data_IF_505294402440
#
_entry.id   IF_505294402440
#
_cell.length_a   1.000
_cell.length_b   1.000
_cell.length_c   1.000
_cell.angle_alpha   90.00
_cell.angle_beta   90.00
_cell.angle_gamma   90.00
#
_symmetry.space_group_name_H-M   'P 1'
#
loop_
_entity.id
_entity.type
_entity.pdbx_description
1 polymer ?
#
# COMPACT_ATOMS: atom_id res chain seq x y z
N UNK A 1 -74.80 19.69 55.11
CA UNK A 1 -73.80 20.37 54.43
C UNK A 1 -73.15 20.39 56.22
N UNK A 2 -71.47 20.88 55.84
CA UNK A 2 -70.84 21.44 57.22
C UNK A 2 -69.66 20.19 57.12
N UNK A 3 -68.27 20.38 56.89
CA UNK A 3 -67.33 19.63 56.68
C UNK A 3 -66.55 18.59 58.09
N UNK A 4 -66.25 17.25 58.24
CA UNK A 4 -65.35 17.15 58.55
C UNK A 4 -64.15 17.24 58.64
N UNK A 5 -63.24 17.47 59.44
CA UNK A 5 -62.04 18.56 59.88
C UNK A 5 -60.98 16.63 59.70
N UNK A 6 -60.16 16.51 58.76
CA UNK A 6 -59.03 15.43 59.09
C UNK A 6 -57.85 16.11 58.77
N UNK A 7 -57.23 16.01 60.39
CA UNK A 7 -55.65 16.71 59.85
C UNK A 7 -54.76 15.35 59.55
N UNK A 8 -53.39 15.82 58.60
CA UNK A 8 -52.55 15.36 57.96
C UNK A 8 -51.42 15.60 58.63
N UNK A 9 -50.80 14.89 59.53
CA UNK A 9 -49.28 14.80 60.34
C UNK A 9 -48.65 14.44 58.98
N UNK A 10 -47.69 15.67 58.51
CA UNK A 10 -47.05 15.49 57.74
C UNK A 10 -45.26 15.19 58.75
N UNK A 11 -45.06 13.74 58.14
CA UNK A 11 -44.02 13.08 58.73
C UNK A 11 -42.68 13.58 58.33
N UNK A 12 -42.25 14.34 58.35
CA UNK A 12 -40.56 14.72 57.42
C UNK A 12 -39.71 13.28 57.87
N UNK A 13 -39.84 12.54 56.69
CA UNK A 13 -37.81 11.88 56.96
C UNK A 13 -36.88 12.54 56.77
N UNK A 14 -35.98 12.65 58.24
CA UNK A 14 -34.54 13.29 58.23
C UNK A 14 -34.32 11.82 57.23
N UNK A 15 -33.45 12.21 56.48
CA UNK A 15 -32.44 11.42 55.66
C UNK A 15 -30.78 11.47 56.88
N UNK A 16 -30.62 10.47 57.48
CA UNK A 16 -29.29 10.96 58.36
C UNK A 16 -28.03 11.07 56.93
N UNK A 17 -27.30 12.05 56.81
CA UNK A 17 -26.42 12.42 56.61
C UNK A 17 -25.27 11.61 57.02
N UNK A 18 -24.64 10.52 56.80
CA UNK A 18 -23.97 9.58 57.15
C UNK A 18 -22.50 10.10 56.13
N UNK A 19 -21.42 10.63 56.61
CA UNK A 19 -20.06 10.72 55.94
C UNK A 19 -19.63 9.49 55.95
N UNK A 20 -19.69 8.90 54.69
CA UNK A 20 -18.75 6.95 54.91
C UNK A 20 -18.03 7.80 54.14
N UNK A 21 -16.39 7.80 54.80
CA UNK A 21 -14.90 7.96 54.35
C UNK A 21 -15.34 6.02 53.46
N UNK A 22 -15.20 6.92 52.18
CA UNK A 22 -14.61 5.63 51.19
C UNK A 22 -13.48 4.98 51.82
N UNK A 23 -13.93 3.18 51.88
CA UNK A 23 -13.36 2.19 52.42
C UNK A 23 -12.45 1.92 50.78
N UNK A 24 -10.80 2.51 50.83
CA UNK A 24 -9.98 2.33 49.68
C UNK A 24 -10.18 0.74 49.19
N UNK A 25 -10.24 -0.16 50.06
CA UNK A 25 -9.97 -1.72 50.01
C UNK A 25 -11.21 -2.29 48.86
N UNK A 26 -12.79 -1.61 49.20
CA UNK A 26 -13.74 -2.20 48.08
C UNK A 26 -14.04 -1.11 47.09
N UNK A 27 -12.65 -0.99 46.29
CA UNK A 27 -13.37 -0.41 44.66
C UNK A 27 -14.79 -1.30 44.05
N UNK A 28 -15.85 -0.90 44.14
CA UNK A 28 -16.73 -1.14 43.39
C UNK A 28 -16.55 -0.58 42.31
N UNK A 29 -16.10 -1.43 41.12
CA UNK A 29 -16.11 -1.62 39.40
C UNK A 29 -17.47 -1.29 38.99
N UNK A 30 -17.95 0.31 39.58
CA UNK A 30 -19.19 0.40 38.56
C UNK A 30 -18.97 0.78 37.42
N UNK A 31 -19.41 -0.49 36.43
CA UNK A 31 -19.40 0.17 34.91
C UNK A 31 -20.47 1.27 34.84
N UNK A 32 -19.75 2.70 35.16
CA UNK A 32 -21.00 4.10 35.01
C UNK A 32 -20.63 3.34 33.22
N UNK A 33 -22.24 3.71 32.72
CA UNK A 33 -22.41 3.84 31.33
C UNK A 33 -22.32 5.11 31.23
N UNK A 34 -21.26 5.60 30.38
CA UNK A 34 -21.35 7.17 30.16
C UNK A 34 -21.89 6.84 28.84
N UNK A 35 -22.70 7.46 28.71
CA UNK A 35 -23.54 7.80 27.54
C UNK A 35 -22.73 8.50 26.79
N UNK A 36 -22.02 7.92 25.88
CA UNK A 36 -20.65 9.08 24.99
C UNK A 36 -21.83 9.08 23.58
N UNK A 37 -21.97 10.60 23.73
CA UNK A 37 -22.82 11.03 22.21
C UNK A 37 -21.54 11.05 21.22
N UNK A 38 -21.69 10.32 20.25
CA UNK A 38 -21.16 10.58 19.17
C UNK A 38 -21.47 11.23 18.15
N UNK A 39 -21.07 12.04 17.39
CA UNK A 39 -21.07 12.80 16.19
C UNK A 39 -20.03 13.00 15.51
N UNK A 40 -19.40 12.02 14.43
CA UNK A 40 -18.54 12.00 13.42
C UNK A 40 -18.55 12.49 12.32
N UNK A 41 -17.83 13.11 11.38
CA UNK A 41 -17.54 13.48 10.01
C UNK A 41 -16.59 12.46 9.39
N UNK A 42 -16.81 11.95 8.33
CA UNK A 42 -15.39 11.28 7.81
C UNK A 42 -15.07 12.36 6.62
N UNK A 43 -13.70 12.09 6.40
CA UNK A 43 -13.21 12.93 4.79
C UNK A 43 -12.30 11.87 4.61
N UNK A 44 -12.37 11.83 3.18
CA UNK A 44 -11.49 10.54 2.58
C UNK A 44 -11.33 11.26 1.03
N UNK A 45 -9.78 11.45 0.67
CA UNK A 45 -9.40 11.43 -0.83
C UNK A 45 -9.06 10.55 -1.56
N UNK A 46 -9.17 9.83 -2.35
CA UNK A 46 -8.43 8.65 -2.79
C UNK A 46 -8.11 9.07 -4.73
N UNK A 47 -7.71 8.85 -5.51
CA UNK A 47 -6.86 9.11 -6.81
C UNK A 47 -6.01 8.28 -7.63
N UNK A 48 -5.89 8.00 -8.65
CA UNK A 48 -5.46 7.10 -9.44
C UNK A 48 -4.52 7.79 -10.83
N UNK A 49 -3.46 7.94 -10.54
CA UNK A 49 -2.51 8.75 -11.71
C UNK A 49 -2.15 8.06 -13.17
N UNK A 50 -2.82 8.51 -14.41
CA UNK A 50 -2.20 7.59 -15.63
C UNK A 50 -1.86 8.44 -16.62
N UNK A 51 -0.38 7.97 -16.88
CA UNK A 51 0.30 8.92 -17.80
C UNK A 51 0.35 8.07 -19.39
N UNK A 52 0.00 8.77 -20.32
CA UNK A 52 0.44 8.11 -21.90
C UNK A 52 1.21 8.61 -22.24
N UNK A 53 2.24 8.10 -22.34
CA UNK A 53 3.90 8.46 -23.43
C UNK A 53 3.87 7.64 -24.64
N UNK A 54 4.20 8.38 -25.43
CA UNK A 54 4.75 8.38 -27.06
C UNK A 54 5.76 7.24 -26.96
N UNK A 55 5.04 5.90 -27.72
CA UNK A 55 6.24 5.14 -27.75
C UNK A 55 6.92 5.84 -29.08
N UNK A 56 8.32 5.92 -29.07
CA UNK A 56 9.45 6.50 -29.51
C UNK A 56 10.40 5.23 -29.51
N UNK A 57 10.43 4.56 -30.29
CA UNK A 57 10.78 3.13 -30.59
C UNK A 57 12.22 3.34 -30.36
N UNK A 58 12.81 2.73 -29.02
CA UNK A 58 14.10 2.61 -28.66
C UNK A 58 14.42 1.49 -29.38
N UNK A 59 14.42 1.52 -30.86
CA UNK A 59 15.23 0.19 -31.12
C UNK A 59 15.90 1.07 -32.59
N UNK A 60 16.66 1.33 -32.99
CA UNK A 60 17.27 1.68 -34.68
C UNK A 60 17.60 0.73 -35.50
N UNK A 61 17.16 -0.40 -34.63
CA UNK A 61 17.70 -1.64 -35.65
C UNK A 61 16.79 -2.89 -36.27
N UNK A 62 15.34 -2.46 -35.95
CA UNK A 62 14.47 -3.50 -36.97
C UNK A 62 13.45 -2.22 -37.16
N UNK A 63 13.35 -1.80 -38.29
CA UNK A 63 12.46 -0.87 -39.00
C UNK A 63 11.64 -1.26 -39.88
N UNK A 64 10.84 -3.05 -39.53
CA UNK A 64 10.58 -3.96 -40.36
C UNK A 64 9.33 -4.27 -39.19
N UNK A 65 8.26 -3.32 -38.48
CA UNK A 65 7.35 -3.73 -38.15
C UNK A 65 6.32 -2.59 -38.41
N UNK A 66 5.81 -3.16 -39.72
CA UNK A 66 4.89 -2.18 -40.40
C UNK A 66 3.87 -1.56 -39.47
N UNK A 67 3.58 -0.15 -39.72
CA UNK A 67 2.88 1.02 -38.87
C UNK A 67 1.13 0.43 -39.09
N UNK A 68 0.92 0.47 -37.32
CA UNK A 68 -0.57 0.71 -37.51
C UNK A 68 -0.65 1.76 -36.87
N UNK A 69 -1.85 2.96 -37.52
CA UNK A 69 -1.52 4.53 -36.55
C UNK A 69 -2.18 4.54 -35.59
N UNK A 70 -3.09 3.16 -34.80
CA UNK A 70 -4.17 3.76 -33.64
C UNK A 70 -2.71 3.18 -32.22
N UNK A 71 -1.69 3.01 -32.74
CA UNK A 71 -0.60 1.95 -31.90
C UNK A 71 0.36 3.03 -31.36
N UNK A 72 0.15 4.33 -31.16
CA UNK A 72 1.62 5.67 -30.80
C UNK A 72 1.63 5.67 -29.51
N UNK A 73 0.93 5.56 -28.29
CA UNK A 73 0.86 5.45 -27.09
C UNK A 73 0.61 4.47 -25.83
N UNK A 74 1.71 4.20 -25.37
CA UNK A 74 1.72 3.46 -24.29
C UNK A 74 1.02 4.16 -22.84
N UNK A 75 0.15 3.68 -22.58
CA UNK A 75 -0.65 3.99 -21.14
C UNK A 75 0.64 3.86 -20.24
N UNK A 76 0.64 4.45 -19.31
CA UNK A 76 1.38 4.00 -17.73
C UNK A 76 1.14 4.33 -16.58
N UNK A 77 0.81 3.55 -16.19
CA UNK A 77 0.06 4.12 -14.50
C UNK A 77 1.12 4.53 -13.99
N UNK A 78 1.66 5.67 -13.37
CA UNK A 78 2.34 6.13 -12.60
C UNK A 78 1.85 5.97 -10.76
N UNK A 79 1.14 6.16 -10.32
CA UNK A 79 0.24 5.98 -9.37
C UNK A 79 -1.07 5.03 -9.53
N UNK A 80 -1.00 3.90 -8.88
CA UNK A 80 -2.57 2.93 -9.09
C UNK A 80 -3.04 3.72 -8.13
N UNK A 81 -2.91 4.35 -6.99
CA UNK A 81 -3.87 4.69 -5.97
C UNK A 81 -3.01 5.80 -4.75
N UNK A 82 -3.63 6.72 -4.67
CA UNK A 82 -3.24 7.13 -3.73
C UNK A 82 -4.40 8.02 -2.67
N UNK A 83 -4.19 8.18 -1.63
CA UNK A 83 -5.00 8.89 -0.91
C UNK A 83 -5.03 9.00 0.78
N UNK A 84 -5.49 9.73 0.94
CA UNK A 84 -6.03 9.87 2.79
C UNK A 84 -7.42 9.70 2.99
N UNK A 85 -6.97 9.33 4.38
CA UNK A 85 -8.32 9.67 5.31
C UNK A 85 -8.32 9.89 6.89
N UNK A 86 -9.22 10.97 6.80
CA UNK A 86 -9.40 11.45 8.68
C UNK A 86 -10.93 11.32 9.33
N UNK A 87 -11.38 11.69 10.25
CA UNK A 87 -12.67 11.69 10.66
C UNK A 87 -12.60 12.90 12.04
N UNK A 88 -13.42 14.11 11.88
CA UNK A 88 -13.54 14.57 12.82
C UNK A 88 -14.74 14.49 13.95
N UNK A 89 -14.78 14.31 15.18
CA UNK A 89 -15.56 13.86 16.49
C UNK A 89 -16.18 15.29 16.80
N UNK A 90 -17.43 16.02 16.42
CA UNK A 90 -18.16 17.16 16.79
C UNK A 90 -18.14 17.40 18.73
N UNK A 91 -18.76 16.03 19.02
CA UNK A 91 -18.97 15.81 20.53
C UNK A 91 -17.34 15.33 21.41
N UNK A 92 -16.78 15.48 20.88
CA UNK A 92 -15.41 15.47 21.22
C UNK A 92 -15.13 16.45 22.43
N UNK A 93 -14.54 16.48 23.76
CA UNK A 93 -13.96 17.71 24.35
C UNK A 93 -12.64 17.86 24.03
N UNK A 94 -11.75 17.30 23.68
CA UNK A 94 -10.47 17.58 22.58
C UNK A 94 -10.03 16.20 21.72
N UNK A 95 -9.03 16.95 21.12
CA UNK A 95 -8.48 15.74 19.89
C UNK A 95 -9.78 15.60 18.96
N UNK A 96 -10.85 16.26 18.39
CA UNK A 96 -11.72 16.14 17.72
C UNK A 96 -11.42 15.72 15.95
N UNK A 97 -10.11 16.29 15.31
CA UNK A 97 -9.60 15.95 14.12
C UNK A 97 -9.36 14.28 14.47
N UNK A 98 -9.61 13.36 13.88
CA UNK A 98 -8.18 11.98 14.02
C UNK A 98 -7.41 12.04 13.55
N UNK A 99 -5.97 10.98 13.75
CA UNK A 99 -4.88 10.69 13.23
C UNK A 99 -5.01 10.74 11.33
N UNK A 100 -4.58 11.46 10.40
CA UNK A 100 -4.70 11.37 9.19
C UNK A 100 -3.63 10.09 8.61
N UNK A 101 -4.39 9.44 8.18
CA UNK A 101 -4.02 8.03 7.52
C UNK A 101 -3.75 8.44 6.27
N UNK A 102 -2.47 8.03 5.53
CA UNK A 102 -2.41 8.56 3.81
C UNK A 102 -1.94 7.11 3.82
N UNK A 103 -2.01 6.85 1.93
CA UNK A 103 -1.29 5.84 1.41
C UNK A 103 -1.08 6.22 0.16
N UNK A 104 -0.02 5.26 -0.78
CA UNK A 104 -0.01 5.30 -1.87
C UNK A 104 0.83 3.77 -2.72
N UNK A 105 0.35 3.30 -3.69
CA UNK A 105 0.18 2.17 -4.33
C UNK A 105 0.74 2.63 -5.94
N UNK A 106 1.41 2.14 -6.07
CA UNK A 106 2.25 2.26 -7.60
C UNK A 106 3.28 0.91 -7.99
N UNK A 107 2.52 0.14 -9.57
CA UNK A 107 3.23 -0.74 -10.09
C UNK A 107 4.38 0.14 -11.41
N UNK A 108 5.26 0.19 -10.95
CA UNK A 108 6.25 1.34 -12.32
C UNK A 108 6.22 0.20 -12.98
N UNK A 109 6.18 0.32 -14.37
CA UNK A 109 6.47 -0.33 -15.42
C UNK A 109 6.35 -2.16 -15.18
N UNK A 110 5.17 -2.40 -14.59
CA UNK A 110 4.83 -4.13 -14.69
C UNK A 110 6.05 -4.89 -14.13
N UNK A 111 6.75 -4.24 -13.19
CA UNK A 111 7.88 -4.98 -12.81
C UNK A 111 8.45 -4.40 -11.27
N UNK A 112 7.96 -3.17 -10.65
CA UNK A 112 8.02 -2.77 -9.66
C UNK A 112 6.94 -2.49 -8.90
N UNK A 113 6.65 -3.18 -7.89
CA UNK A 113 5.20 -2.79 -7.15
C UNK A 113 6.04 -2.15 -5.81
N UNK A 114 5.30 -0.78 -5.23
CA UNK A 114 5.60 -0.06 -4.40
C UNK A 114 4.24 0.02 -4.06
N UNK A 115 4.28 -0.10 -2.19
CA UNK A 115 3.18 0.51 -1.11
C UNK A 115 3.98 0.98 -0.11
N UNK A 116 3.25 2.27 0.16
CA UNK A 116 3.87 2.96 1.42
C UNK A 116 2.25 4.00 1.94
N UNK A 117 2.71 3.60 3.01
CA UNK A 117 1.02 3.87 4.30
C UNK A 117 2.21 4.74 5.49
N UNK A 118 1.53 5.94 6.16
CA UNK A 118 2.09 6.34 6.77
C UNK A 118 0.69 7.04 7.84
N UNK A 119 1.06 7.25 9.00
CA UNK A 119 -0.35 7.74 9.95
C UNK A 119 0.34 9.10 10.87
N UNK A 120 -0.31 10.56 10.41
CA UNK A 120 0.10 11.24 10.80
C UNK A 120 -0.73 11.77 12.15
N UNK A 121 -0.28 12.41 13.24
CA UNK A 121 -1.30 12.72 13.87
C UNK A 121 -1.35 14.49 14.06
N UNK A 122 -2.40 14.72 13.82
CA UNK A 122 -2.30 16.31 13.65
C UNK A 122 -2.24 17.33 14.53
N UNK A 123 -1.70 16.89 15.45
CA UNK A 123 -1.56 17.59 17.18
C UNK A 123 -0.37 17.33 17.73
N UNK A 124 0.05 18.97 18.39
CA UNK A 124 1.58 19.16 19.28
C UNK A 124 1.31 17.68 19.70
N UNK A 125 2.92 17.15 19.96
CA UNK A 125 3.06 16.35 21.34
C UNK A 125 3.74 16.51 22.25
N UNK A 126 3.86 16.52 23.69
CA UNK A 126 4.05 16.74 24.81
C UNK A 126 5.50 16.05 25.27
N UNK A 127 6.02 16.46 26.02
CA UNK A 127 7.13 15.86 26.31
C UNK A 127 7.22 14.16 26.46
N UNK A 128 5.93 13.36 26.86
CA UNK A 128 5.42 12.58 26.97
C UNK A 128 4.79 11.71 25.65
N UNK A 129 5.14 12.38 24.48
CA UNK A 129 4.25 12.07 23.53
C UNK A 129 2.90 11.61 23.54
N UNK A 130 2.31 12.71 24.16
CA UNK A 130 0.66 12.33 24.05
C UNK A 130 0.13 13.59 23.89
N UNK A 131 -1.06 13.28 22.48
CA UNK A 131 -1.21 14.26 22.09
C UNK A 131 -1.89 15.41 22.88
N UNK A 132 -1.63 16.79 22.78
CA UNK A 132 -2.39 17.69 23.44
C UNK A 132 -3.51 18.62 22.52
N UNK A 133 -4.14 19.44 23.01
CA UNK A 133 -5.81 20.02 22.33
C UNK A 133 -4.80 20.90 21.19
N UNK A 134 -3.65 21.09 20.60
CA UNK A 134 -3.13 22.22 20.15
C UNK A 134 -2.90 21.40 18.98
N UNK A 135 -3.01 22.29 18.30
CA UNK A 135 -3.28 21.37 16.57
C UNK A 135 -1.34 22.08 16.30
N UNK A 136 -1.52 21.09 15.15
CA UNK A 136 0.72 20.96 14.97
C UNK A 136 1.23 22.49 14.19
N UNK A 137 -0.12 22.73 13.09
CA UNK A 137 0.30 23.79 12.63
C UNK A 137 -0.29 25.49 13.48
N UNK A 138 -0.43 25.34 14.70
CA UNK A 138 -0.83 26.47 15.34
C UNK A 138 0.69 26.92 16.07
N UNK A 139 1.58 25.91 16.31
CA UNK A 139 2.62 26.14 16.90
C UNK A 139 4.08 27.20 16.22
N UNK A 140 3.74 28.34 15.41
CA UNK A 140 4.81 29.61 14.96
C UNK A 140 5.53 28.96 14.09
N UNK A 141 5.62 27.37 13.89
CA UNK A 141 6.44 26.71 12.76
C UNK A 141 5.21 25.55 11.90
N UNK A 142 5.27 25.85 10.16
CA UNK A 142 4.74 24.84 9.62
C UNK A 142 4.41 23.56 9.59
N UNK A 143 3.95 23.09 10.38
CA UNK A 143 3.97 21.58 10.72
C UNK A 143 2.44 20.80 10.56
N UNK A 144 2.56 19.68 9.68
CA UNK A 144 1.29 18.94 9.32
C UNK A 144 0.66 18.01 10.73
N UNK A 145 1.96 17.88 11.34
CA UNK A 145 1.71 17.02 12.15
C UNK A 145 3.12 15.91 13.00
N UNK A 146 2.60 14.83 13.51
CA UNK A 146 4.06 14.27 13.53
C UNK A 146 3.49 12.83 12.98
N UNK A 147 4.63 12.01 12.29
CA UNK A 147 4.22 10.57 11.52
C UNK A 147 4.31 9.68 12.77
N UNK A 148 3.43 8.63 13.26
CA UNK A 148 3.34 7.90 14.19
C UNK A 148 4.03 6.97 13.90
N UNK A 149 3.68 6.29 12.69
CA UNK A 149 3.82 4.78 12.00
C UNK A 149 4.12 5.14 10.14
N UNK A 150 4.92 5.32 10.15
CA UNK A 150 5.08 4.41 8.19
C UNK A 150 5.73 3.47 7.72
N UNK A 151 5.00 3.07 6.99
CA UNK A 151 5.12 1.65 6.26
C UNK A 151 5.47 1.72 4.95
N UNK A 152 6.87 1.01 4.04
CA UNK A 152 7.07 0.83 2.87
C UNK A 152 7.40 -0.24 2.15
N UNK A 153 6.88 -1.20 1.69
CA UNK A 153 7.17 -2.08 0.95
C UNK A 153 7.31 -2.39 -0.83
N UNK A 154 8.50 -2.94 -1.21
CA UNK A 154 9.04 -2.88 -2.37
C UNK A 154 9.11 -4.20 -2.77
N UNK A 155 8.26 -4.77 -3.83
CA UNK A 155 8.73 -6.23 -4.50
C UNK A 155 8.74 -5.82 -6.13
N UNK A 156 9.84 -6.65 -6.89
CA UNK A 156 10.11 -7.11 -8.25
C UNK A 156 10.23 -8.41 -8.32
N UNK A 157 10.07 -8.81 -9.70
CA UNK A 157 9.86 -10.10 -10.44
C UNK A 157 10.67 -9.99 -11.81
N UNK A 158 11.86 -10.67 -11.97
CA UNK A 158 12.48 -10.76 -13.33
C UNK A 158 12.66 -12.02 -13.69
N UNK A 159 11.74 -12.32 -15.02
CA UNK A 159 12.02 -13.50 -15.30
C UNK A 159 13.01 -13.62 -16.99
N UNK A 160 13.57 -14.91 -17.38
CA UNK A 160 14.00 -14.79 -18.48
C UNK A 160 13.01 -15.11 -19.47
N UNK A 161 13.46 -14.19 -20.54
CA UNK A 161 12.33 -14.32 -21.90
C UNK A 161 12.28 -15.61 -22.12
N UNK A 162 11.45 -16.54 -22.54
CA UNK A 162 11.08 -17.58 -22.86
C UNK A 162 11.42 -17.43 -24.11
N UNK A 163 12.03 -18.59 -24.58
CA UNK A 163 12.88 -19.55 -26.13
C UNK A 163 11.47 -18.97 -27.41
N UNK A 164 11.92 -17.95 -28.02
CA UNK A 164 11.29 -17.68 -28.70
C UNK A 164 11.27 -19.26 -30.20
N UNK A 165 9.95 -19.83 -30.17
CA UNK A 165 9.43 -20.68 -31.22
C UNK A 165 9.98 -20.26 -32.84
N UNK A 166 9.53 -19.41 -33.02
CA UNK A 166 9.52 -18.62 -34.39
C UNK A 166 11.35 -18.37 -35.13
N UNK A 167 11.91 -17.46 -33.99
CA UNK A 167 12.92 -17.73 -33.97
C UNK A 167 14.51 -18.72 -33.98
N UNK A 168 13.55 -19.94 -32.84
CA UNK A 168 14.58 -21.19 -33.42
C UNK A 168 14.36 -22.11 -34.71
N UNK A 169 12.46 -22.07 -35.33
CA UNK A 169 12.13 -22.28 -36.98
C UNK A 169 13.38 -22.20 -37.70
N UNK A 170 13.68 -20.56 -37.36
CA UNK A 170 13.91 -19.55 -39.03
C UNK A 170 15.42 -20.40 -38.57
N UNK A 171 15.93 -20.53 -37.27
CA UNK A 171 17.40 -21.12 -37.00
C UNK A 171 17.47 -22.35 -37.52
N UNK A 172 16.58 -23.66 -37.41
CA UNK A 172 16.51 -24.87 -37.99
C UNK A 172 16.64 -24.86 -39.32
N UNK A 173 15.78 -24.00 -40.27
CA UNK A 173 14.74 -23.72 -41.32
C UNK A 173 17.12 -23.51 -42.61
N UNK A 174 17.37 -22.26 -41.68
CA UNK A 174 18.54 -21.90 -42.46
C UNK A 174 19.87 -23.49 -42.07
N UNK A 175 20.08 -23.66 -40.90
CA UNK A 175 20.59 -25.01 -40.84
C UNK A 175 20.43 -26.20 -41.96
N UNK A 176 18.86 -26.24 -42.34
CA UNK A 176 18.38 -27.29 -42.53
C UNK A 176 18.92 -27.13 -43.94
N UNK A 177 18.61 -25.86 -44.76
CA UNK A 177 18.94 -25.18 -46.23
C UNK A 177 20.77 -25.08 -46.30
N UNK A 178 21.62 -24.84 -45.36
CA UNK A 178 23.14 -25.18 -45.10
C UNK A 178 23.15 -26.80 -45.27
N UNK A 179 22.66 -27.54 -45.17
CA UNK A 179 22.66 -29.12 -44.69
C UNK A 179 22.06 -29.86 -46.03
N UNK A 180 21.26 -28.99 -46.92
CA UNK A 180 21.23 -29.43 -48.21
C UNK A 180 21.67 -28.59 -49.60
N UNK A 181 23.16 -28.53 -49.32
CA UNK A 181 23.38 -27.93 -50.04
C UNK A 181 24.32 -28.85 -50.97
N UNK A 182 24.20 -29.76 -52.11
CA UNK A 182 24.95 -30.81 -52.53
C UNK A 182 26.28 -30.09 -52.74
N UNK A 183 26.98 -28.84 -52.76
CA UNK A 183 28.42 -28.65 -52.99
C UNK A 183 29.01 -29.09 -51.36
N UNK A 184 28.35 -29.57 -50.49
CA UNK A 184 29.14 -29.47 -49.04
C UNK A 184 29.07 -30.81 -48.49
N UNK A 185 28.32 -31.66 -49.04
CA UNK A 185 27.90 -33.18 -48.67
C UNK A 185 29.08 -33.95 -47.92
N UNK A 186 30.60 -33.48 -48.16
CA UNK A 186 31.79 -34.18 -48.24
C UNK A 186 31.91 -33.88 -46.72
N UNK A 187 32.14 -32.16 -46.15
CA UNK A 187 32.09 -32.02 -45.08
C UNK A 187 31.05 -32.15 -43.93
N UNK A 188 30.22 -32.00 -44.22
CA UNK A 188 28.34 -32.72 -43.65
C UNK A 188 28.92 -34.29 -42.94
N UNK A 189 29.62 -35.19 -43.86
CA UNK A 189 30.40 -36.43 -43.03
C UNK A 189 31.40 -36.16 -41.70
N UNK A 190 31.81 -35.57 -41.98
CA UNK A 190 32.83 -35.37 -40.78
C UNK A 190 32.49 -34.00 -39.74
N UNK A 191 31.59 -33.29 -40.24
CA UNK A 191 30.49 -32.50 -39.15
C UNK A 191 29.64 -33.39 -37.97
N UNK A 192 28.63 -34.50 -38.78
CA UNK A 192 28.43 -35.04 -38.25
C UNK A 192 28.91 -36.00 -37.07
N UNK A 193 29.82 -36.74 -37.65
CA UNK A 193 31.23 -37.60 -37.06
C UNK A 193 31.48 -36.92 -35.64
N UNK A 194 31.91 -35.25 -35.92
CA UNK A 194 32.31 -34.58 -34.81
C UNK A 194 31.41 -33.90 -33.81
N UNK A 195 30.00 -34.02 -34.41
CA UNK A 195 28.95 -33.48 -33.77
C UNK A 195 28.17 -35.04 -32.54
N UNK A 196 28.55 -36.30 -33.04
CA UNK A 196 27.70 -37.38 -32.38
C UNK A 196 29.62 -37.19 -31.74
N UNK A 197 30.77 -37.21 -31.42
CA UNK A 197 31.56 -36.95 -30.56
C UNK A 197 31.22 -35.77 -29.68
N UNK A 198 31.01 -35.02 -30.35
CA UNK A 198 30.58 -33.84 -29.45
C UNK A 198 29.25 -33.15 -29.01
N UNK A 199 28.56 -34.33 -28.13
CA UNK A 199 27.50 -34.44 -27.93
C UNK A 199 26.97 -33.66 -26.47
N UNK A 200 27.41 -32.13 -26.29
CA UNK A 200 27.91 -31.18 -25.33
C UNK A 200 27.48 -29.77 -25.38
N UNK A 201 26.64 -30.17 -26.74
CA UNK A 201 26.36 -27.99 -26.81
C UNK A 201 25.40 -27.97 -25.94
N UNK A 202 25.97 -26.94 -24.55
CA UNK A 202 25.17 -26.57 -23.82
C UNK A 202 23.90 -26.01 -24.31
N UNK A 203 22.97 -26.25 -23.77
CA UNK A 203 21.41 -25.22 -24.21
C UNK A 203 21.62 -24.03 -23.46
N UNK A 204 22.78 -22.86 -23.46
CA UNK A 204 22.66 -21.74 -22.37
C UNK A 204 21.35 -21.21 -21.83
N UNK A 205 20.10 -21.05 -22.75
CA UNK A 205 18.69 -20.98 -22.50
C UNK A 205 18.15 -21.36 -21.27
N UNK A 206 18.84 -21.37 -20.25
CA UNK A 206 18.48 -21.53 -19.21
C UNK A 206 17.24 -21.06 -18.38
N UNK A 207 16.21 -21.37 -18.08
CA UNK A 207 14.85 -20.33 -18.02
C UNK A 207 15.41 -19.78 -16.09
N UNK A 208 15.30 -18.93 -16.15
CA UNK A 208 15.80 -18.03 -14.73
C UNK A 208 14.47 -17.29 -14.18
N UNK A 209 14.10 -16.77 -13.12
CA UNK A 209 13.61 -15.70 -12.30
C UNK A 209 14.04 -15.47 -11.05
N UNK A 210 13.96 -14.26 -9.87
CA UNK A 210 14.60 -13.67 -9.48
C UNK A 210 13.24 -12.61 -8.86
N UNK A 211 13.04 -12.71 -7.60
CA UNK A 211 12.57 -12.35 -6.73
C UNK A 211 12.77 -11.81 -5.56
N UNK A 212 12.95 -10.33 -5.82
CA UNK A 212 13.04 -9.40 -4.78
C UNK A 212 11.88 -8.69 -3.62
N UNK A 213 11.84 -9.01 -2.33
CA UNK A 213 11.12 -8.33 -1.82
C UNK A 213 11.86 -7.11 -1.08
N UNK A 214 11.45 -6.07 -0.19
CA UNK A 214 11.89 -5.03 0.65
C UNK A 214 10.52 -4.65 1.51
N UNK A 215 10.78 -4.83 2.72
CA UNK A 215 9.69 -4.45 3.69
C UNK A 215 10.24 -3.01 5.12
N UNK A 216 10.01 -2.16 5.37
CA UNK A 216 10.01 -1.54 6.39
C UNK A 216 9.00 -0.97 6.76
N UNK A 217 9.11 -0.94 8.41
CA UNK A 217 8.13 -0.08 9.29
C UNK A 217 9.23 0.64 10.30
N UNK A 218 8.79 1.77 10.52
CA UNK A 218 8.77 3.36 11.39
C UNK A 218 7.55 3.23 12.22
N UNK A 219 8.17 2.68 13.49
CA UNK A 219 6.65 2.68 14.40
C UNK A 219 7.66 4.02 15.54
N UNK A 220 7.23 4.73 15.58
CA UNK A 220 8.08 6.08 16.83
C UNK A 220 7.18 5.51 18.10
N UNK A 221 8.29 5.23 19.01
CA UNK A 221 8.06 5.00 20.45
C UNK A 221 8.64 5.69 20.84
N UNK A 222 8.03 6.41 22.09
CA UNK A 222 8.45 7.46 22.78
C UNK A 222 9.89 7.14 23.71
#
# INVERSE_FOLDING_TARGET
MANRTGGFIRKKALYNTMDAYPNPYIARVTNQFVSRENAGMSFSFDNSLEMKVRDKISDPKDTTKTESPETQFKKVRLIEGFGFNTSYNIMADSLKLAPLSIYVRTNLFEKVNISAGATLVPYQLNNFGAATSKYAWQGGKFSIGKITNANLSLSTSFQSKPKDPEKEKKRQDAINQTLNDPMMRADQQQLLEYANQSSKFVDFNTPWSVNLCFHSAIIEED
#
